data_IF_500293508476
#
_entry.id   IF_500293508476
#
_cell.length_a   1.000
_cell.length_b   1.000
_cell.length_c   1.000
_cell.angle_alpha   90.00
_cell.angle_beta   90.00
_cell.angle_gamma   90.00
#
_symmetry.space_group_name_H-M   'P 1'
#
loop_
_entity.id
_entity.type
_entity.pdbx_description
1 polymer ?
#
# COMPACT_ATOMS: atom_id res chain seq x y z
N UNK A 1 5.85 24.17 23.17
CA UNK A 1 4.59 22.91 23.05
C UNK A 1 4.17 23.80 21.61
N UNK A 2 4.64 23.11 20.39
CA UNK A 2 4.27 23.58 19.13
C UNK A 2 5.05 22.45 17.93
N UNK A 3 5.53 21.49 18.14
CA UNK A 3 6.33 21.00 17.15
C UNK A 3 5.67 19.84 16.76
N UNK A 4 4.61 19.02 17.33
CA UNK A 4 3.78 17.72 17.39
C UNK A 4 2.44 17.78 16.83
N UNK A 5 2.08 19.24 16.44
CA UNK A 5 0.89 19.40 15.12
C UNK A 5 1.58 19.56 13.60
N UNK A 6 2.01 20.07 13.40
CA UNK A 6 2.87 20.25 11.89
C UNK A 6 3.21 18.61 11.30
N UNK A 7 3.38 17.78 11.87
CA UNK A 7 4.04 16.17 11.27
C UNK A 7 2.44 15.60 11.44
N UNK A 8 1.61 15.37 11.97
CA UNK A 8 -0.11 15.19 11.64
C UNK A 8 -0.34 15.63 10.49
N UNK A 9 -0.26 17.06 10.18
CA UNK A 9 -0.99 17.85 8.82
C UNK A 9 -0.81 16.91 7.97
N UNK A 10 0.69 16.51 7.11
CA UNK A 10 1.61 15.59 6.47
C UNK A 10 0.91 14.46 5.94
N UNK A 11 1.03 13.80 7.17
CA UNK A 11 -0.17 12.19 7.37
C UNK A 11 -1.46 12.52 6.41
N UNK A 12 -2.62 13.31 6.97
CA UNK A 12 -3.48 13.84 6.49
C UNK A 12 -3.47 14.28 5.37
N UNK A 13 -2.79 14.83 4.35
CA UNK A 13 -2.55 14.70 2.85
C UNK A 13 -2.49 14.17 1.91
N UNK A 14 -2.04 12.93 2.70
CA UNK A 14 -1.14 11.85 2.12
C UNK A 14 -2.53 10.63 1.81
N UNK A 15 -3.26 10.77 2.43
CA UNK A 15 -4.74 9.80 2.69
C UNK A 15 -6.15 10.18 1.76
N UNK A 16 -6.11 11.79 2.31
CA UNK A 16 -6.90 12.86 1.30
C UNK A 16 -6.26 12.55 -0.32
N UNK A 17 -5.75 12.79 -1.01
CA UNK A 17 -5.26 12.43 -2.13
C UNK A 17 -5.71 10.91 -2.98
N UNK A 18 -5.31 10.28 -2.27
CA UNK A 18 -5.27 8.41 -2.39
C UNK A 18 -6.54 8.78 -3.46
N UNK A 19 -7.74 9.45 -2.82
CA UNK A 19 -8.85 9.02 -3.12
C UNK A 19 -10.12 10.23 -3.02
N UNK A 20 -9.75 10.86 -3.77
CA UNK A 20 -11.28 12.04 -4.38
C UNK A 20 -11.80 11.33 -5.72
N UNK A 21 -13.49 11.42 -5.66
CA UNK A 21 -13.92 10.90 -6.60
C UNK A 21 -14.20 12.35 -7.42
N UNK A 22 -13.90 13.80 -7.32
CA UNK A 22 -14.13 14.36 -8.50
C UNK A 22 -12.29 15.08 -8.35
N UNK A 23 -11.90 15.85 -9.07
CA UNK A 23 -10.56 17.03 -9.22
C UNK A 23 -9.43 16.15 -9.69
N UNK A 24 -8.90 16.53 -10.67
CA UNK A 24 -8.02 16.87 -11.86
C UNK A 24 -6.29 16.64 -10.74
N UNK A 25 -5.63 16.01 -11.59
CA UNK A 25 -4.23 16.23 -11.23
C UNK A 25 -3.44 17.36 -10.54
N UNK A 26 -3.60 17.72 -9.05
CA UNK A 26 -2.64 18.39 -8.38
C UNK A 26 -1.22 17.94 -8.61
N UNK A 27 -0.21 18.57 -8.66
CA UNK A 27 0.92 18.04 -9.35
C UNK A 27 1.96 18.38 -8.03
N UNK A 28 1.36 17.32 -6.61
CA UNK A 28 2.32 17.01 -5.55
C UNK A 28 3.09 15.74 -6.06
N UNK A 29 4.33 15.52 -6.10
CA UNK A 29 4.44 13.96 -6.09
C UNK A 29 4.19 12.71 -4.93
N UNK A 30 3.06 13.48 -4.57
CA UNK A 30 2.43 12.29 -3.54
C UNK A 30 1.94 10.50 -4.32
N UNK A 31 2.43 9.95 -4.15
CA UNK A 31 1.85 8.28 -4.88
C UNK A 31 0.46 8.81 -4.79
N UNK A 32 0.16 9.10 -6.07
CA UNK A 32 -1.18 9.37 -6.21
C UNK A 32 -1.85 7.81 -7.00
N UNK A 33 -2.20 6.73 -6.03
CA UNK A 33 -2.84 5.93 -7.04
C UNK A 33 -4.30 5.66 -6.69
N UNK A 34 -4.75 5.81 -7.91
CA UNK A 34 -6.47 5.04 -7.79
C UNK A 34 -6.39 4.05 -8.80
N UNK A 35 -6.56 2.48 -8.21
CA UNK A 35 -7.13 0.81 -8.61
C UNK A 35 -8.04 1.63 -9.38
N UNK A 36 -7.41 0.25 -11.04
CA UNK A 36 -8.38 0.57 -12.21
C UNK A 36 -7.86 1.92 -12.44
N UNK A 37 -7.71 3.11 -12.34
CA UNK A 37 -7.26 4.25 -13.19
C UNK A 37 -5.77 4.43 -13.27
N UNK A 38 -5.03 4.18 -12.45
CA UNK A 38 -3.39 4.02 -12.43
C UNK A 38 -3.10 3.37 -13.43
N UNK A 39 -2.74 3.72 -14.50
CA UNK A 39 -1.89 2.73 -15.46
C UNK A 39 -0.02 2.82 -15.69
N UNK A 40 1.03 1.43 -15.91
CA UNK A 40 1.69 1.46 -15.93
C UNK A 40 2.76 2.57 -16.57
N UNK A 41 2.10 3.11 -17.54
CA UNK A 41 2.73 4.40 -18.12
C UNK A 41 2.58 5.64 -17.57
N UNK A 42 1.45 5.99 -17.18
CA UNK A 42 1.15 7.14 -15.89
C UNK A 42 2.40 7.24 -14.89
N UNK A 43 2.14 5.82 -14.09
CA UNK A 43 2.96 5.73 -12.94
C UNK A 43 4.68 5.87 -13.11
N UNK A 44 4.90 5.23 -14.55
CA UNK A 44 6.32 5.36 -15.17
C UNK A 44 6.68 6.99 -15.07
N UNK A 45 6.06 7.58 -15.84
CA UNK A 45 5.98 9.12 -16.16
C UNK A 45 6.15 9.81 -14.66
N UNK A 46 5.22 9.50 -13.04
CA UNK A 46 5.24 10.45 -12.75
C UNK A 46 6.98 10.11 -11.96
N UNK A 47 6.99 8.44 -11.59
CA UNK A 47 7.77 8.13 -11.12
C UNK A 47 9.13 7.29 -11.52
N UNK A 48 9.84 8.17 -12.79
CA UNK A 48 10.73 7.84 -13.50
C UNK A 48 11.75 7.13 -12.90
N UNK A 49 12.59 7.59 -11.08
CA UNK A 49 13.05 6.21 -10.56
C UNK A 49 12.72 5.21 -9.90
N UNK A 50 11.67 4.67 -10.42
CA UNK A 50 10.98 3.35 -10.15
C UNK A 50 11.57 2.57 -11.37
N UNK A 51 12.10 1.55 -10.58
CA UNK A 51 12.83 -0.25 -11.06
C UNK A 51 11.70 -1.23 -11.45
N UNK A 52 11.81 -1.41 -12.53
CA UNK A 52 11.27 -3.14 -13.06
C UNK A 52 11.91 -4.06 -12.36
N UNK A 53 11.76 -4.86 -11.05
CA UNK A 53 11.92 -5.79 -10.37
C UNK A 53 12.10 -7.18 -11.24
N UNK A 54 10.70 -7.15 -12.25
CA UNK A 54 10.41 -8.50 -12.34
C UNK A 54 9.01 -8.45 -13.29
N UNK A 55 8.26 -9.41 -13.55
CA UNK A 55 7.33 -9.95 -14.31
C UNK A 55 6.17 -11.33 -13.43
N UNK A 56 5.21 -10.80 -12.68
CA UNK A 56 4.42 -11.72 -11.76
C UNK A 56 3.74 -12.80 -13.20
N UNK A 57 4.26 -13.89 -12.88
CA UNK A 57 3.48 -14.91 -14.13
C UNK A 57 2.42 -15.31 -13.59
N UNK A 58 1.76 -15.32 -12.27
CA UNK A 58 0.51 -15.69 -12.35
C UNK A 58 -1.13 -14.54 -12.52
N UNK A 59 -0.40 -13.49 -12.20
CA UNK A 59 -1.08 -12.35 -12.39
C UNK A 59 -0.90 -12.13 -13.86
N UNK A 60 -0.04 -12.46 -14.82
CA UNK A 60 1.12 -11.60 -15.67
C UNK A 60 1.33 -10.10 -16.03
N UNK A 61 1.74 -9.88 -14.99
CA UNK A 61 1.79 -8.44 -14.77
C UNK A 61 3.47 -7.95 -14.55
N UNK A 62 3.73 -6.58 -14.46
CA UNK A 62 5.12 -6.00 -14.03
C UNK A 62 5.20 -5.88 -13.04
N UNK A 63 6.34 -5.92 -12.22
CA UNK A 63 6.75 -5.32 -10.70
C UNK A 63 7.47 -5.11 -10.99
N UNK A 64 7.30 -3.50 -9.91
CA UNK A 64 7.92 -2.15 -10.02
C UNK A 64 8.61 -1.69 -8.23
N UNK A 65 9.45 -1.60 -8.23
CA UNK A 65 10.38 -0.90 -6.95
C UNK A 65 10.28 0.15 -6.66
N UNK A 66 9.88 1.09 -5.79
CA UNK A 66 10.42 2.69 -5.75
C UNK A 66 10.77 2.76 -4.33
N UNK A 67 12.01 2.98 -4.26
CA UNK A 67 13.07 3.00 -2.90
C UNK A 67 12.69 4.42 -2.63
N UNK A 68 11.75 4.97 -1.52
CA UNK A 68 12.07 6.51 -1.26
C UNK A 68 13.43 7.04 -0.94
N UNK A 69 13.64 8.29 -1.12
CA UNK A 69 14.89 8.79 -1.27
C UNK A 69 15.05 9.64 0.49
N UNK A 70 15.69 8.88 1.45
CA UNK A 70 15.72 9.52 2.61
C UNK A 70 16.69 10.72 3.14
N UNK A 71 17.24 11.17 2.01
CA UNK A 71 18.08 12.44 2.25
C UNK A 71 17.56 13.45 2.33
N UNK A 72 17.28 14.28 3.02
CA UNK A 72 16.70 15.84 3.45
C UNK A 72 17.06 16.66 2.37
N UNK A 73 18.28 16.87 2.05
CA UNK A 73 18.98 17.65 1.25
C UNK A 73 18.31 18.06 -0.10
N UNK A 74 18.26 16.57 -0.41
CA UNK A 74 17.53 16.54 -2.13
C UNK A 74 16.19 16.87 -2.38
N UNK A 75 15.88 17.86 -2.16
CA UNK A 75 14.39 18.45 -2.56
C UNK A 75 14.06 18.35 -3.88
N UNK A 76 13.67 16.88 -4.19
CA UNK A 76 13.12 16.64 -5.42
C UNK A 76 11.69 15.83 -4.75
N UNK A 77 10.59 16.67 -4.51
CA UNK A 77 9.12 16.11 -4.57
C UNK A 77 8.71 14.85 -4.08
N UNK A 78 8.62 15.02 -2.21
CA UNK A 78 7.64 13.76 -1.71
C UNK A 78 7.47 12.25 -1.73
N UNK A 79 8.80 12.03 -1.20
CA UNK A 79 8.68 10.80 -0.88
C UNK A 79 7.99 10.93 0.84
N UNK A 80 7.28 10.14 1.37
CA UNK A 80 7.02 10.17 2.44
C UNK A 80 7.92 9.38 2.84
N UNK A 81 8.50 10.48 4.22
CA UNK A 81 9.66 10.27 5.20
C UNK A 81 9.78 9.05 5.84
N UNK A 82 8.95 8.00 5.91
CA UNK A 82 8.71 7.12 6.91
C UNK A 82 8.47 5.96 6.08
N UNK A 83 8.76 6.20 4.64
CA UNK A 83 8.13 4.63 3.85
C UNK A 83 9.96 3.92 3.50
N UNK A 84 9.82 3.04 3.61
CA UNK A 84 11.00 2.08 3.31
C UNK A 84 11.14 1.19 1.99
N UNK A 85 9.91 1.18 1.83
CA UNK A 85 9.90 0.58 0.11
C UNK A 85 8.32 0.62 -0.33
N UNK A 86 8.43 0.62 -1.69
CA UNK A 86 6.70 0.84 -2.28
C UNK A 86 7.04 -0.34 -3.07
N UNK A 87 6.06 -1.49 -3.28
CA UNK A 87 5.67 -2.37 -4.21
C UNK A 87 4.69 -1.96 -5.09
N UNK A 88 4.92 -2.11 -6.78
CA UNK A 88 3.71 -1.82 -7.33
C UNK A 88 3.36 -3.18 -8.20
N UNK A 89 2.28 -3.86 -8.72
CA UNK A 89 2.02 -4.84 -9.99
C UNK A 89 1.23 -3.99 -10.72
N UNK A 90 1.20 -4.17 -11.74
CA UNK A 90 0.59 -3.79 -12.90
C UNK A 90 0.22 -5.23 -13.52
N UNK A 91 -1.25 -5.45 -14.23
CA UNK A 91 -1.48 -6.58 -15.48
C UNK A 91 -1.00 -6.40 -16.45
N UNK A 92 -1.74 -7.35 -17.39
CA UNK A 92 -1.29 -7.33 -18.92
C UNK A 92 -2.06 -6.11 -19.39
N UNK A 93 -3.24 -5.57 -19.03
CA UNK A 93 -3.69 -4.71 -19.57
C UNK A 93 -2.98 -3.26 -18.98
N UNK A 94 -1.98 -3.18 -18.32
CA UNK A 94 -1.40 -2.01 -17.88
C UNK A 94 -2.25 -1.33 -16.13
N UNK A 95 -3.04 -2.48 -15.81
CA UNK A 95 -3.64 -1.53 -14.83
C UNK A 95 -3.16 -2.10 -13.25
N UNK A 96 -3.10 -1.41 -12.14
CA UNK A 96 -2.05 -1.03 -11.34
C UNK A 96 -3.86 -2.37 -10.47
N UNK A 97 -2.81 -3.21 -9.88
CA UNK A 97 -3.83 -4.53 -9.43
C UNK A 97 -2.95 -4.99 -7.80
N UNK A 98 -2.03 -4.81 -7.54
CA UNK A 98 -1.88 -4.75 -6.16
C UNK A 98 -0.75 -3.34 -5.70
N UNK A 99 -0.40 -2.64 -4.72
CA UNK A 99 0.38 -1.76 -4.23
C UNK A 99 0.61 -2.50 -2.79
N UNK A 100 2.20 -2.30 -2.35
CA UNK A 100 2.38 -2.77 -0.66
C UNK A 100 3.44 -1.42 -0.51
N UNK A 101 3.15 -0.58 0.97
CA UNK A 101 4.11 0.02 1.24
C UNK A 101 4.13 -0.15 2.81
N UNK A 102 6.14 -0.34 2.81
CA UNK A 102 6.60 -0.63 3.76
C UNK A 102 6.68 0.44 4.64
N UNK A 103 6.20 0.71 5.90
CA UNK A 103 6.52 2.15 6.69
C UNK A 103 8.05 1.11 7.66
N UNK A 104 9.24 2.49 8.01
CA UNK A 104 9.68 2.37 8.82
C UNK A 104 9.57 2.41 10.19
N UNK A 105 8.59 2.54 10.52
CA UNK A 105 7.77 2.93 11.72
C UNK A 105 6.32 1.91 11.89
N UNK A 106 6.24 2.00 13.15
CA UNK A 106 4.22 1.64 13.32
C UNK A 106 3.70 2.67 13.14
N UNK A 107 2.57 2.50 11.97
CA UNK A 107 2.05 4.01 11.64
C UNK A 107 0.61 2.78 11.86
N UNK A 108 0.47 1.92 12.53
CA UNK A 108 -0.93 1.10 12.68
C UNK A 108 -1.82 2.40 13.44
N UNK A 109 -1.33 2.86 14.32
CA UNK A 109 -2.76 3.46 15.43
C UNK A 109 -3.23 4.47 14.50
N UNK A 110 -2.59 5.58 14.08
CA UNK A 110 -3.01 6.64 13.24
C UNK A 110 -3.44 5.76 11.77
N UNK A 111 -2.94 5.54 11.03
CA UNK A 111 -3.28 4.42 9.96
C UNK A 111 -4.40 3.91 10.07
N UNK A 112 -5.09 3.10 11.08
CA UNK A 112 -6.34 2.05 11.12
C UNK A 112 -6.93 3.43 11.03
N UNK A 113 -7.20 4.12 12.12
CA UNK A 113 -8.15 5.15 12.33
C UNK A 113 -8.58 6.42 10.98
N UNK A 114 -7.52 6.61 10.24
CA UNK A 114 -7.78 7.43 9.14
C UNK A 114 -8.67 6.57 8.10
N UNK A 115 -8.10 5.51 7.67
CA UNK A 115 -8.30 4.90 6.78
C UNK A 115 -9.92 3.98 7.23
N UNK A 116 -9.84 3.86 8.48
CA UNK A 116 -11.81 3.32 8.93
C UNK A 116 -12.56 4.27 8.77
N UNK A 117 -12.20 5.53 8.77
CA UNK A 117 -13.12 6.82 8.59
C UNK A 117 -13.53 7.37 6.82
N UNK A 118 -12.75 6.12 6.32
CA UNK A 118 -12.43 6.15 4.56
C UNK A 118 -13.22 5.44 4.20
N UNK A 119 -13.38 3.76 4.74
CA UNK A 119 -13.33 2.55 3.77
C UNK A 119 -14.29 1.81 4.84
N UNK A 120 -14.84 0.81 4.34
CA UNK A 120 -15.62 -0.01 5.07
C UNK A 120 -14.73 -1.26 5.58
N UNK A 121 -15.01 -1.14 6.90
CA UNK A 121 -13.58 -1.87 8.00
C UNK A 121 -14.65 -3.37 7.52
N UNK A 122 -13.64 -4.68 7.19
CA UNK A 122 -14.42 -5.58 7.79
C UNK A 122 -14.28 -6.11 8.75
N UNK A 123 -12.85 -6.44 9.16
CA UNK A 123 -12.39 -7.23 10.16
C UNK A 123 -11.10 -6.08 10.72
N UNK A 124 -10.93 -5.97 12.31
CA UNK A 124 -9.94 -5.41 12.89
C UNK A 124 -9.56 -6.27 13.96
N UNK A 125 -8.25 -6.08 14.14
CA UNK A 125 -7.71 -6.87 15.37
C UNK A 125 -6.51 -5.95 15.99
N UNK A 126 -7.42 -5.17 17.25
CA UNK A 126 -6.18 -4.76 18.15
C UNK A 126 -5.65 -5.01 19.19
N UNK A 127 -4.91 -5.83 19.43
CA UNK A 127 -3.64 -6.82 20.70
C UNK A 127 -2.80 -5.35 21.09
N UNK A 128 -2.73 -5.29 22.57
CA UNK A 128 -2.11 -4.33 23.40
C UNK A 128 -0.50 -4.81 23.06
N UNK A 129 -0.52 -6.54 22.83
CA UNK A 129 0.90 -7.62 22.93
C UNK A 129 0.60 -8.13 21.63
N UNK A 130 1.26 -8.12 20.56
CA UNK A 130 0.86 -9.21 18.91
C UNK A 130 1.12 -8.46 18.09
N UNK A 131 0.38 -9.07 17.26
CA UNK A 131 0.01 -8.38 15.46
C UNK A 131 -1.17 -7.46 15.92
N UNK A 132 -1.02 -6.18 15.05
CA UNK A 132 -2.15 -5.68 14.85
C UNK A 132 -2.58 -5.48 13.47
N UNK A 133 -3.89 -5.27 13.16
CA UNK A 133 -4.54 -6.34 12.18
C UNK A 133 -5.78 -5.19 11.61
N UNK A 134 -6.08 -4.67 10.02
CA UNK A 134 -7.31 -4.26 10.15
C UNK A 134 -7.88 -4.37 8.69
N UNK A 135 -8.40 -4.91 7.99
CA UNK A 135 -8.71 -5.78 6.65
C UNK A 135 -10.30 -4.52 6.22
N UNK A 136 -10.12 -3.82 5.09
CA UNK A 136 -11.24 -2.97 4.64
C UNK A 136 -11.33 -3.15 3.23
N UNK A 137 -12.54 -2.14 2.77
CA UNK A 137 -12.93 -2.59 1.03
C UNK A 137 -12.80 -1.23 1.11
N UNK A 138 -13.02 -0.71 -0.36
CA UNK A 138 -13.80 0.15 -1.03
C UNK A 138 -13.43 -0.45 -2.44
N UNK A 139 -14.43 -0.41 -3.14
CA UNK A 139 -14.70 -0.40 -4.78
C UNK A 139 -14.10 -1.51 -5.04
N UNK A 140 -13.98 -2.58 -5.34
CA UNK A 140 -13.15 -3.59 -5.61
C UNK A 140 -12.03 -3.84 -5.10
N UNK A 141 -11.83 -3.11 -3.96
CA UNK A 141 -10.26 -3.06 -3.41
C UNK A 141 -10.11 -3.56 -1.97
N UNK A 142 -9.34 -4.62 -1.78
CA UNK A 142 -8.98 -4.83 0.01
C UNK A 142 -7.80 -4.37 0.45
N UNK A 143 -7.83 -3.61 1.29
CA UNK A 143 -6.82 -3.01 2.19
C UNK A 143 -6.64 -3.62 3.53
N UNK A 144 -5.49 -3.70 3.33
CA UNK A 144 -4.49 -4.27 4.75
C UNK A 144 -4.09 -3.52 5.39
N UNK A 145 -3.98 -3.34 6.41
CA UNK A 145 -2.73 -2.77 7.27
C UNK A 145 -2.09 -3.76 8.79
N UNK A 146 -1.06 -4.14 8.58
CA UNK A 146 -0.48 -5.43 9.55
C UNK A 146 0.54 -4.40 10.03
N UNK A 147 0.87 -4.84 11.58
CA UNK A 147 2.53 -3.85 12.30
C UNK A 147 2.35 -6.01 13.22
N UNK A 148 3.32 -6.56 12.32
CA UNK A 148 3.86 -7.94 13.46
C UNK A 148 4.02 -7.83 14.37
N UNK A 149 4.69 -7.16 14.90
CA UNK A 149 5.38 -6.52 16.37
C UNK A 149 5.27 -4.99 16.57
N UNK A 150 5.64 -5.23 18.24
CA UNK A 150 5.67 -3.29 18.58
C UNK A 150 6.72 -2.71 18.20
N UNK A 151 7.76 -3.18 17.77
CA UNK A 151 9.34 -2.42 16.82
C UNK A 151 9.04 -3.33 15.41
N UNK A 152 8.01 -3.18 14.83
CA UNK A 152 8.41 -3.30 13.40
C UNK A 152 7.75 -2.21 13.08
N UNK A 153 8.15 -1.99 11.63
CA UNK A 153 7.61 -1.41 11.05
C UNK A 153 6.00 -1.73 10.39
N UNK A 154 5.04 -0.93 10.42
CA UNK A 154 3.51 -1.13 9.51
C UNK A 154 3.72 -1.70 8.00
N UNK A 155 3.15 -2.92 7.93
CA UNK A 155 2.50 -2.93 5.68
C UNK A 155 1.28 -2.73 5.76
N UNK A 156 1.18 -1.58 4.64
CA UNK A 156 -0.04 -1.24 3.91
C UNK A 156 -0.40 -2.26 2.62
N UNK A 157 -0.80 -2.92 2.50
CA UNK A 157 -1.12 -3.53 1.27
C UNK A 157 -2.56 -3.52 0.76
N UNK A 158 -2.49 -3.56 -0.53
CA UNK A 158 -3.92 -3.33 -1.32
C UNK A 158 -3.57 -4.12 -2.38
N UNK A 159 -4.87 -4.67 -2.60
CA UNK A 159 -5.58 -5.52 -3.90
C UNK A 159 -6.86 -5.68 -4.35
N UNK A 160 -6.65 -5.98 -5.41
CA UNK A 160 -7.87 -5.76 -6.48
C UNK A 160 -8.98 -6.67 -6.12
N UNK A 161 -10.38 -6.96 -6.23
CA UNK A 161 -10.72 -8.03 -5.46
C UNK A 161 -10.81 -9.11 -6.44
N UNK A 162 -11.02 -9.15 -7.62
CA UNK A 162 -10.60 -10.25 -8.77
C UNK A 162 -9.17 -10.57 -8.84
N UNK A 163 -8.27 -9.75 -8.21
CA UNK A 163 -6.51 -10.92 -8.52
C UNK A 163 -6.46 -11.30 -6.89
N UNK A 164 -6.94 -10.96 -5.80
CA UNK A 164 -7.35 -11.55 -4.76
C UNK A 164 -7.74 -13.16 -4.78
N UNK A 165 -9.26 -13.11 -5.62
CA UNK A 165 -10.26 -14.00 -5.61
C UNK A 165 -9.40 -14.98 -6.64
N UNK A 166 -8.76 -14.56 -7.51
CA UNK A 166 -7.74 -15.35 -8.55
C UNK A 166 -6.46 -16.60 -7.55
N UNK A 167 -5.76 -14.98 -6.77
CA UNK A 167 -4.93 -15.91 -5.99
C UNK A 167 -5.15 -17.06 -5.01
N UNK A 168 -6.31 -16.63 -4.44
CA UNK A 168 -6.96 -17.50 -3.19
C UNK A 168 -7.28 -18.68 -3.70
N UNK A 169 -7.48 -18.94 -4.83
CA UNK A 169 -8.10 -20.20 -5.54
C UNK A 169 -6.90 -21.39 -5.29
N UNK A 170 -6.19 -21.04 -5.23
CA UNK A 170 -4.66 -21.64 -4.95
C UNK A 170 -4.11 -21.97 -4.09
N UNK A 171 -4.77 -21.19 -2.75
CA UNK A 171 -4.31 -20.90 -1.35
C UNK A 171 -4.64 -22.39 -0.35
N UNK A 172 -3.70 -22.75 0.35
CA UNK A 172 -4.30 -23.54 1.12
C UNK A 172 -4.70 -23.15 2.34
N UNK A 173 -6.08 -23.59 2.67
CA UNK A 173 -7.00 -23.24 3.61
C UNK A 173 -6.17 -23.22 4.91
N UNK A 174 -5.44 -23.62 5.47
CA UNK A 174 -4.78 -23.22 6.82
C UNK A 174 -3.98 -22.03 6.91
N UNK A 175 -3.72 -21.08 5.64
CA UNK A 175 -2.91 -19.73 5.56
C UNK A 175 -4.11 -19.09 5.68
N UNK A 176 -5.35 -19.18 5.83
CA UNK A 176 -6.74 -18.30 5.87
C UNK A 176 -6.38 -18.04 7.57
N UNK A 177 -6.27 -18.74 8.69
CA UNK A 177 -6.41 -18.56 9.76
C UNK A 177 -5.47 -17.64 10.82
N UNK A 178 -4.49 -17.22 9.99
CA UNK A 178 -3.35 -16.10 10.40
C UNK A 178 -3.34 -14.75 9.57
N UNK A 179 -3.07 -13.91 10.05
CA UNK A 179 -3.10 -12.81 9.28
C UNK A 179 -1.87 -12.27 8.93
N UNK A 180 -0.67 -12.50 9.38
CA UNK A 180 0.59 -12.37 8.96
C UNK A 180 0.68 -13.39 8.02
N UNK A 181 0.34 -14.52 7.82
CA UNK A 181 0.93 -16.04 7.40
C UNK A 181 -0.01 -15.81 5.69
N UNK A 182 -1.40 -14.98 5.96
CA UNK A 182 -2.13 -14.44 5.20
C UNK A 182 -1.57 -13.63 4.35
N UNK A 183 -0.98 -12.30 4.57
CA UNK A 183 -0.41 -11.62 3.80
C UNK A 183 1.12 -11.54 3.24
N UNK A 184 1.74 -12.05 3.83
CA UNK A 184 3.00 -12.41 3.66
C UNK A 184 2.19 -13.60 2.38
N UNK A 185 1.66 -14.69 2.43
CA UNK A 185 0.85 -15.34 1.39
C UNK A 185 0.79 -14.57 0.08
N UNK A 186 0.12 -13.71 0.30
CA UNK A 186 -0.54 -12.48 -0.44
C UNK A 186 0.43 -11.67 -1.10
N UNK A 187 1.90 -11.36 -0.53
CA UNK A 187 2.50 -10.52 -1.07
C UNK A 187 3.32 -11.38 -1.76
N UNK A 188 3.96 -12.05 -1.43
CA UNK A 188 4.52 -13.34 -2.39
C UNK A 188 4.22 -13.78 -3.51
N UNK A 189 2.35 -13.71 -3.42
CA UNK A 189 1.86 -14.44 -5.12
C UNK A 189 1.87 -12.64 -5.82
N UNK A 190 2.06 -11.69 -5.35
CA UNK A 190 2.17 -10.03 -6.21
C UNK A 190 3.53 -9.77 -6.80
N UNK A 191 4.74 -10.27 -5.61
CA UNK A 191 5.60 -9.61 -5.79
C UNK A 191 7.33 -9.72 -5.79
N UNK A 192 6.48 -11.35 -6.09
CA UNK A 192 7.65 -12.58 -6.51
C UNK A 192 8.07 -12.58 -7.56
N UNK A 193 8.64 -12.57 -9.03
CA UNK A 193 8.75 -12.70 -10.15
C UNK A 193 8.82 -13.77 -10.37
#
# INVERSE_FOLDING_TARGET
MGTKFILNLFFFSFLSCLFCPDARATKTGTITIKFGETTEDTFKKIHPSAVKIGFNKALKGNIYLLTPNLNKDVRKDIVPEDLDKVLLLFDESKNLVALQLKFIKDSFGLGSSVLAKKYAVITEEKTIFGTKYIELYNEGVFIYLITPSYFSGSTLFFIRSDSKEYILKKAPESLLMNEVKFLDFMADKCFTP
#
